data_IF_376063109404
#
_entry.id   IF_376063109404
#
_cell.length_a   1.000
_cell.length_b   1.000
_cell.length_c   1.000
_cell.angle_alpha   90.00
_cell.angle_beta   90.00
_cell.angle_gamma   90.00
#
_symmetry.space_group_name_H-M   'P 1'
#
loop_
_entity.id
_entity.type
_entity.pdbx_description
1 polymer ?
#
# COMPACT_ATOMS: atom_id res chain seq x y z
N UNK A 1 -16.55 4.31 11.91
CA UNK A 1 -15.32 4.24 12.36
C UNK A 1 -15.12 6.12 12.54
N UNK A 2 -15.93 6.69 11.68
CA UNK A 2 -15.63 8.23 12.04
C UNK A 2 -16.11 8.88 13.51
N UNK A 3 -17.83 7.58 13.52
CA UNK A 3 -18.62 8.09 15.05
C UNK A 3 -17.87 8.09 16.32
N UNK A 4 -17.19 7.06 16.66
CA UNK A 4 -16.27 6.82 17.86
C UNK A 4 -15.20 8.04 18.00
N UNK A 5 -14.33 8.36 16.89
CA UNK A 5 -13.85 9.63 16.67
C UNK A 5 -14.19 11.15 17.14
N UNK A 6 -15.35 11.13 16.64
CA UNK A 6 -16.46 12.06 16.69
C UNK A 6 -16.64 12.63 18.33
N UNK A 7 -16.99 10.81 18.57
CA UNK A 7 -17.96 11.41 19.86
C UNK A 7 -16.31 11.72 21.15
N UNK A 8 -14.81 10.83 20.76
CA UNK A 8 -14.01 11.36 21.31
C UNK A 8 -13.94 12.74 21.49
N UNK A 9 -13.46 13.35 20.21
CA UNK A 9 -13.23 14.76 20.08
C UNK A 9 -13.86 16.17 20.37
N UNK A 10 -15.30 15.08 20.95
CA UNK A 10 -16.17 16.22 20.83
C UNK A 10 -16.58 15.84 22.87
N UNK A 11 -16.39 14.85 23.47
CA UNK A 11 -16.22 14.97 24.56
C UNK A 11 -14.96 14.53 25.55
N UNK A 12 -13.93 14.62 25.38
CA UNK A 12 -12.47 14.34 25.66
C UNK A 12 -11.89 15.11 25.19
N UNK A 13 -11.98 15.86 24.26
CA UNK A 13 -11.33 17.34 23.84
C UNK A 13 -12.18 18.56 23.83
N UNK A 14 -12.37 19.55 24.64
CA UNK A 14 -13.53 20.74 24.55
C UNK A 14 -12.91 21.77 23.76
N UNK A 15 -13.39 21.31 22.41
CA UNK A 15 -12.86 22.07 21.06
C UNK A 15 -14.06 23.23 21.07
N UNK A 16 -13.26 24.01 20.82
CA UNK A 16 -14.34 25.34 20.53
C UNK A 16 -15.30 25.15 19.77
N UNK A 17 -15.23 24.11 18.73
CA UNK A 17 -16.61 23.83 17.80
C UNK A 17 -17.10 22.16 17.67
N UNK A 18 -18.08 21.87 18.13
CA UNK A 18 -18.62 20.64 17.55
C UNK A 18 -18.36 20.34 16.40
N UNK A 19 -17.40 19.34 16.50
CA UNK A 19 -17.35 18.65 15.19
C UNK A 19 -18.53 17.50 14.83
N UNK A 20 -18.79 17.06 13.82
CA UNK A 20 -19.69 17.30 13.01
C UNK A 20 -19.47 15.73 11.98
N UNK A 21 -18.63 16.50 11.14
CA UNK A 21 -17.74 15.89 10.12
C UNK A 21 -16.30 15.80 10.05
N UNK A 22 -15.68 15.00 10.85
CA UNK A 22 -13.68 15.19 10.56
C UNK A 22 -13.63 15.43 9.17
N UNK A 23 -13.50 14.91 8.49
CA UNK A 23 -13.17 15.47 6.88
C UNK A 23 -13.26 17.01 6.82
N UNK A 24 -14.58 17.75 7.00
CA UNK A 24 -14.79 19.15 6.16
C UNK A 24 -14.52 19.80 7.46
N UNK A 25 -15.28 19.50 8.95
CA UNK A 25 -14.38 20.25 9.90
C UNK A 25 -12.72 20.79 10.16
N UNK A 26 -12.19 19.11 10.54
CA UNK A 26 -10.78 19.37 9.91
C UNK A 26 -10.25 20.20 8.61
N UNK A 27 -10.56 20.37 7.90
CA UNK A 27 -10.04 20.50 6.61
C UNK A 27 -9.13 22.01 6.79
N UNK A 28 -9.45 23.00 7.61
CA UNK A 28 -8.73 24.18 7.75
C UNK A 28 -7.72 23.85 8.50
N UNK A 29 -7.32 22.85 9.34
CA UNK A 29 -6.56 22.84 10.53
C UNK A 29 -6.68 23.48 11.49
N UNK A 30 -7.53 24.42 11.61
CA UNK A 30 -7.21 25.35 13.15
C UNK A 30 -8.23 24.44 14.21
N UNK A 31 -8.94 23.53 13.77
CA UNK A 31 -9.10 22.65 14.85
C UNK A 31 -8.63 21.33 15.34
N UNK A 32 -7.60 20.85 14.34
CA UNK A 32 -6.30 20.54 14.38
C UNK A 32 -5.17 21.01 15.50
N UNK A 33 -4.52 22.18 15.27
CA UNK A 33 -4.27 23.04 16.21
C UNK A 33 -4.36 22.86 17.79
N UNK A 34 -6.17 22.96 17.40
CA UNK A 34 -6.52 23.29 19.18
C UNK A 34 -6.82 21.31 19.61
N UNK A 35 -6.82 20.49 18.82
CA UNK A 35 -6.38 18.91 19.45
C UNK A 35 -5.07 18.98 19.54
N UNK A 36 -3.84 19.26 18.96
CA UNK A 36 -2.69 19.17 19.60
C UNK A 36 -2.66 20.32 21.04
N UNK A 37 -2.98 21.25 21.25
CA UNK A 37 -2.99 22.16 22.57
C UNK A 37 -3.63 21.10 23.65
N UNK A 38 -4.89 20.69 23.27
CA UNK A 38 -5.46 19.96 24.43
C UNK A 38 -4.47 18.44 24.67
N UNK A 39 -3.97 18.19 24.21
CA UNK A 39 -2.56 16.86 23.78
C UNK A 39 -1.16 17.01 24.47
N UNK A 40 -1.24 18.33 24.90
CA UNK A 40 0.02 19.52 25.44
C UNK A 40 1.14 19.15 24.58
N UNK A 41 0.59 18.79 23.02
CA UNK A 41 1.71 18.68 21.86
C UNK A 41 2.30 19.94 21.18
N UNK A 42 1.59 20.86 21.61
CA UNK A 42 1.90 22.40 20.72
C UNK A 42 0.97 23.50 21.69
N UNK A 43 1.62 23.89 22.55
CA UNK A 43 1.62 24.78 23.33
C UNK A 43 1.32 26.63 22.57
N UNK A 44 1.47 26.55 21.38
CA UNK A 44 1.98 27.64 20.41
C UNK A 44 0.39 28.03 20.25
N UNK A 45 -0.75 27.30 20.05
CA UNK A 45 -1.77 27.63 19.78
C UNK A 45 -2.91 28.69 20.78
N UNK A 46 -3.55 29.82 20.56
CA UNK A 46 -4.02 30.28 18.87
C UNK A 46 -2.93 31.10 18.54
N UNK A 47 -1.34 31.32 18.45
CA UNK A 47 -0.47 32.07 17.88
C UNK A 47 -0.23 31.79 16.74
N UNK A 48 -0.45 31.95 15.69
CA UNK A 48 -0.11 31.49 14.29
C UNK A 48 -1.66 31.04 13.40
N UNK A 49 -2.47 30.50 14.24
CA UNK A 49 -3.57 29.61 13.47
C UNK A 49 -4.74 31.00 12.88
N UNK A 50 -5.23 30.47 12.08
CA UNK A 50 -6.02 31.38 11.54
C UNK A 50 -7.57 30.20 10.88
N UNK A 51 -8.51 30.94 11.73
CA UNK A 51 -9.78 29.89 11.70
C UNK A 51 -10.60 30.63 10.39
N UNK A 52 -10.14 30.66 9.10
CA UNK A 52 -10.79 30.76 7.84
C UNK A 52 -10.45 29.86 6.45
N UNK A 53 -11.34 29.76 5.83
CA UNK A 53 -11.21 28.74 4.75
C UNK A 53 -10.70 29.20 3.57
N UNK A 54 -9.93 30.18 3.86
CA UNK A 54 -8.93 30.71 2.48
C UNK A 54 -8.06 29.50 2.38
N UNK A 55 -7.35 29.25 1.35
CA UNK A 55 -6.66 28.27 1.40
C UNK A 55 -5.06 28.84 1.45
N UNK A 56 -5.06 30.05 1.57
CA UNK A 56 -3.35 30.68 2.49
C UNK A 56 -3.46 30.50 4.15
N UNK A 57 -4.86 30.91 4.72
CA UNK A 57 -4.91 30.50 5.91
C UNK A 57 -4.83 28.91 6.03
N UNK A 58 -5.43 27.80 4.97
CA UNK A 58 -5.20 26.51 5.25
C UNK A 58 -3.85 25.94 5.31
N UNK A 59 -3.14 26.64 4.02
CA UNK A 59 -1.71 26.23 3.94
C UNK A 59 -1.06 26.85 5.09
N UNK A 60 -0.88 27.64 6.01
CA UNK A 60 -0.63 28.56 6.91
C UNK A 60 -1.05 27.17 8.07
N UNK A 61 -1.79 27.09 8.20
CA UNK A 61 -2.53 26.33 9.56
C UNK A 61 -1.72 24.73 9.72
N UNK A 62 -2.06 24.67 8.25
CA UNK A 62 -1.19 23.13 8.20
C UNK A 62 0.33 23.18 8.27
N UNK A 63 1.18 23.81 8.15
CA UNK A 63 2.92 24.61 8.17
C UNK A 63 2.58 24.36 9.61
N UNK A 64 2.21 25.36 10.30
CA UNK A 64 2.07 25.31 12.14
C UNK A 64 2.18 23.90 12.35
N UNK A 65 1.02 22.81 12.30
CA UNK A 65 1.01 21.32 12.75
C UNK A 65 2.06 20.90 12.14
N UNK A 66 2.94 21.24 11.11
CA UNK A 66 3.65 20.63 10.47
C UNK A 66 4.99 20.65 11.71
N UNK A 67 5.41 21.93 11.95
CA UNK A 67 6.19 22.00 12.70
C UNK A 67 6.42 21.65 13.89
N UNK A 68 5.20 21.88 14.70
CA UNK A 68 4.68 21.17 16.16
C UNK A 68 4.87 20.20 16.10
N UNK A 69 4.38 19.12 15.11
CA UNK A 69 4.74 17.32 15.39
C UNK A 69 5.81 17.23 14.60
N UNK A 70 6.97 17.68 14.00
CA UNK A 70 8.28 17.62 13.62
C UNK A 70 9.18 18.25 15.29
N UNK A 71 8.74 18.60 16.14
CA UNK A 71 9.37 18.66 17.44
C UNK A 71 9.08 17.49 18.32
N UNK A 72 7.98 16.69 17.93
CA UNK A 72 7.69 15.76 18.49
C UNK A 72 8.06 14.31 17.91
N UNK A 73 8.54 14.56 16.70
CA UNK A 73 9.41 13.30 15.87
C UNK A 73 8.24 12.43 15.35
N UNK A 74 7.38 13.70 15.05
CA UNK A 74 6.09 12.92 14.33
C UNK A 74 6.21 13.38 13.12
N UNK A 75 6.16 12.32 11.67
CA UNK A 75 6.10 12.87 10.27
C UNK A 75 4.85 13.26 9.85
N UNK A 76 4.78 14.84 9.58
CA UNK A 76 3.85 15.57 9.23
C UNK A 76 3.59 15.62 7.77
N UNK A 77 3.63 14.73 6.66
CA UNK A 77 3.89 15.25 5.14
C UNK A 77 3.08 15.72 4.37
N UNK A 78 3.83 16.43 3.90
CA UNK A 78 2.54 17.41 2.22
C UNK A 78 1.55 16.79 1.74
N UNK A 79 1.91 15.13 1.26
CA UNK A 79 0.76 14.85 1.24
C UNK A 79 -0.12 14.30 1.74
N UNK A 80 -0.09 14.68 3.25
CA UNK A 80 -0.94 14.44 4.32
C UNK A 80 -1.89 15.48 4.81
N UNK A 81 -0.63 16.90 4.37
CA UNK A 81 -1.55 17.83 4.79
C UNK A 81 -2.56 18.49 3.28
N UNK A 82 -2.31 18.12 2.35
CA UNK A 82 -3.01 18.46 1.28
C UNK A 82 -4.43 17.25 1.05
N UNK A 83 -4.07 16.09 1.57
CA UNK A 83 -5.09 14.97 1.93
C UNK A 83 -6.41 15.63 2.81
N UNK A 84 -5.69 16.58 3.68
CA UNK A 84 -7.33 17.13 4.76
C UNK A 84 -7.13 18.17 4.07
N UNK A 85 -6.83 19.00 3.70
CA UNK A 85 -7.17 20.39 2.85
C UNK A 85 -7.95 20.13 1.74
N UNK A 86 -7.70 18.72 1.03
CA UNK A 86 -8.87 17.98 -0.25
C UNK A 86 -9.99 17.37 0.61
N UNK A 87 -10.29 17.45 2.04
CA UNK A 87 -11.12 16.78 2.39
C UNK A 87 -11.45 15.31 1.89
N UNK A 88 -10.29 14.84 1.73
CA UNK A 88 -9.67 13.37 1.00
C UNK A 88 -10.33 12.14 2.28
N UNK A 89 -11.48 11.51 1.97
CA UNK A 89 -12.49 10.74 3.30
C UNK A 89 -10.66 9.90 3.42
N UNK A 90 -10.97 9.94 4.74
CA UNK A 90 -10.25 9.54 5.57
C UNK A 90 -9.17 9.81 6.11
N UNK A 91 -8.32 10.75 5.46
CA UNK A 91 -7.39 11.48 5.29
C UNK A 91 -7.12 11.96 7.17
N UNK A 92 -7.87 12.90 7.18
CA UNK A 92 -8.16 14.02 9.06
C UNK A 92 -8.13 12.68 9.72
N UNK A 93 -8.94 11.27 9.66
CA UNK A 93 -9.42 10.33 10.45
C UNK A 93 -8.44 9.61 10.71
N UNK A 94 -7.22 9.45 10.04
CA UNK A 94 -5.86 8.85 10.16
C UNK A 94 -5.26 9.49 11.00
N UNK A 95 -5.01 10.88 10.68
CA UNK A 95 -4.32 11.54 11.60
C UNK A 95 -4.85 12.01 12.44
N UNK A 96 -5.96 12.48 13.18
CA UNK A 96 -6.47 12.37 14.55
C UNK A 96 -6.18 10.88 15.17
N UNK A 97 -6.82 9.86 14.48
CA UNK A 97 -6.54 8.23 15.24
C UNK A 97 -4.95 7.92 15.76
N UNK A 98 -4.11 8.28 14.82
CA UNK A 98 -2.76 8.17 15.35
C UNK A 98 -2.35 9.65 16.67
N UNK A 99 -2.96 10.19 17.12
CA UNK A 99 -2.64 11.15 17.75
C UNK A 99 -3.02 10.99 19.11
N UNK A 100 -4.05 9.60 19.25
CA UNK A 100 -5.52 9.27 20.20
C UNK A 100 -4.58 8.82 21.37
N UNK A 101 -4.19 9.07 22.68
CA UNK A 101 -3.42 7.94 23.82
C UNK A 101 -3.26 7.02 23.55
N UNK A 102 -2.03 6.49 24.07
CA UNK A 102 -2.16 5.02 24.01
C UNK A 102 -2.63 4.00 25.50
N UNK A 103 -3.84 4.90 26.23
CA UNK A 103 -4.55 4.63 27.11
C UNK A 103 -5.48 3.79 27.14
N UNK A 104 -5.87 3.77 25.38
CA UNK A 104 -6.75 2.57 24.66
C UNK A 104 -6.37 1.56 23.88
N UNK A 105 -5.23 1.31 23.58
CA UNK A 105 -4.61 0.85 22.87
C UNK A 105 -4.46 -0.47 22.56
N UNK A 106 -4.51 -1.56 23.47
CA UNK A 106 -4.33 -2.94 23.31
C UNK A 106 -5.38 -3.60 22.76
N UNK A 107 -6.80 -3.02 22.91
CA UNK A 107 -7.77 -3.58 21.17
C UNK A 107 -7.56 -2.90 20.05
N UNK A 108 -6.94 -1.67 20.34
CA UNK A 108 -6.74 -1.00 19.36
C UNK A 108 -6.00 -1.02 17.77
N UNK A 109 -4.93 -0.82 18.83
CA UNK A 109 -3.72 -2.08 17.83
C UNK A 109 -3.96 -3.21 17.09
N UNK A 110 -4.27 -4.00 17.48
CA UNK A 110 -4.52 -5.51 17.23
C UNK A 110 -5.97 -5.14 15.64
N UNK A 111 -6.92 -4.20 15.99
CA UNK A 111 -8.28 -3.83 15.15
C UNK A 111 -7.56 -3.06 14.15
N UNK A 112 -6.39 -2.43 14.26
CA UNK A 112 -5.76 -0.94 13.40
C UNK A 112 -4.87 -1.67 12.48
N UNK A 113 -3.94 -2.93 12.97
CA UNK A 113 -3.07 -3.84 12.58
C UNK A 113 -4.29 -4.29 10.99
N UNK A 114 -5.30 -5.15 11.51
CA UNK A 114 -6.08 -5.56 10.44
C UNK A 114 -7.06 -4.51 9.42
N UNK A 115 -7.25 -3.42 9.99
CA UNK A 115 -8.02 -2.34 9.41
C UNK A 115 -6.87 -2.08 7.94
N UNK A 116 -5.23 -1.65 8.36
CA UNK A 116 -4.70 -1.08 7.55
C UNK A 116 -4.62 -2.25 6.50
N UNK A 117 -4.68 -3.61 6.50
CA UNK A 117 -5.14 -4.10 5.64
C UNK A 117 -6.18 -4.59 5.13
N UNK A 118 -7.18 -3.97 5.43
CA UNK A 118 -8.71 -4.27 4.91
C UNK A 118 -8.33 -2.90 3.96
N UNK A 119 -8.51 -2.05 4.26
CA UNK A 119 -8.21 -0.59 3.23
C UNK A 119 -7.05 -0.47 2.36
N UNK A 120 -5.68 -1.19 2.01
CA UNK A 120 -5.21 -1.33 0.99
C UNK A 120 -5.68 -2.66 -0.09
N UNK A 121 -6.79 -3.31 1.19
CA UNK A 121 -7.63 -4.33 -0.28
C UNK A 121 -8.85 -3.77 -0.74
N UNK A 122 -9.24 -2.87 0.11
CA UNK A 122 -9.98 -2.24 -0.49
C UNK A 122 -10.34 -1.14 -1.38
N UNK A 123 -9.01 -0.64 -1.50
CA UNK A 123 -8.40 0.64 -2.55
C UNK A 123 -7.86 0.02 -4.04
N UNK A 124 -7.30 -1.72 -3.83
CA UNK A 124 -7.23 -2.26 -4.63
C UNK A 124 -8.76 -2.98 -5.41
N UNK A 125 -9.82 -2.65 -4.35
CA UNK A 125 -11.04 -3.18 -4.94
C UNK A 125 -12.04 -2.77 -6.17
N UNK A 126 -11.65 -1.03 -5.58
CA UNK A 126 -12.15 0.34 -6.40
C UNK A 126 -11.24 0.65 -7.71
N UNK A 127 -10.23 0.14 -7.99
CA UNK A 127 -9.72 0.07 -9.20
C UNK A 127 -9.78 -1.20 -10.28
N UNK A 128 -10.22 -2.17 -10.07
CA UNK A 128 -10.89 -3.35 -10.16
C UNK A 128 -12.54 -3.70 -10.60
N UNK A 129 -12.80 -3.06 -10.19
CA UNK A 129 -14.82 -2.92 -10.50
C UNK A 129 -14.83 -3.01 -12.14
N UNK A 130 -14.29 -3.63 -13.35
CA UNK A 130 -14.98 -4.08 -14.15
C UNK A 130 -15.65 -4.92 -14.19
N UNK A 131 -17.10 -5.21 -14.22
CA UNK A 131 -18.04 -6.46 -13.76
C UNK A 131 -18.33 -6.81 -14.99
N UNK A 132 -17.41 -8.02 -15.69
CA UNK A 132 -18.33 -8.72 -17.21
C UNK A 132 -19.17 -9.68 -16.20
N UNK A 133 -20.41 -9.72 -16.39
CA UNK A 133 -21.88 -10.58 -15.70
C UNK A 133 -21.87 -11.40 -16.74
N UNK A 134 -21.64 -12.99 -16.39
CA UNK A 134 -21.92 -14.01 -17.76
C UNK A 134 -23.61 -14.11 -17.23
N UNK A 135 -23.93 -13.68 -18.65
CA UNK A 135 -25.70 -13.96 -18.51
C UNK A 135 -26.12 -15.67 -18.53
N UNK A 136 -26.53 -15.58 -17.46
CA UNK A 136 -27.11 -17.49 -17.08
C UNK A 136 -29.02 -17.32 -17.44
N UNK A 137 -28.47 -17.86 -18.28
CA UNK A 137 -29.95 -18.20 -19.19
C UNK A 137 -31.38 -18.32 -17.88
N UNK A 138 -31.82 -17.90 -17.54
CA UNK A 138 -33.38 -18.74 -16.56
C UNK A 138 -34.01 -18.84 -17.08
N UNK A 139 -34.14 -20.38 -17.36
CA UNK A 139 -35.58 -21.09 -18.15
C UNK A 139 -36.88 -21.35 -16.90
N UNK A 140 -37.84 -20.42 -17.36
CA UNK A 140 -39.36 -20.35 -16.45
C UNK A 140 -39.84 -21.78 -17.24
N UNK A 141 -40.86 -22.75 -16.12
CA UNK A 141 -41.85 -23.36 -16.49
C UNK A 141 -42.72 -22.68 -16.98
N UNK A 142 -43.51 -22.80 -17.65
CA UNK A 142 -45.12 -22.36 -18.13
C UNK A 142 -46.15 -22.27 -17.21
N UNK A 143 -47.24 -20.96 -16.98
CA UNK A 143 -48.45 -21.53 -16.51
C UNK A 143 -49.66 -22.03 -16.78
N UNK A 144 -49.87 -23.36 -16.24
CA UNK A 144 -51.12 -23.36 -15.84
C UNK A 144 -51.37 -25.17 -15.08
N UNK A 145 -52.25 -25.04 -13.88
CA UNK A 145 -52.91 -26.13 -13.62
C UNK A 145 -53.06 -25.99 -11.77
N UNK A 146 -54.45 -26.19 -12.17
CA UNK A 146 -55.15 -26.04 -10.66
C UNK A 146 -54.44 -27.35 -9.91
N UNK A 147 -53.66 -26.76 -7.98
CA UNK A 147 -53.17 -27.65 -7.58
C UNK A 147 -53.94 -27.63 -6.29
N UNK A 148 -54.97 -28.20 -5.87
CA UNK A 148 -55.51 -28.99 -4.77
C UNK A 148 -54.70 -28.94 -3.96
N UNK A 149 -54.33 -28.47 -2.71
CA UNK A 149 -53.24 -28.46 -1.90
C UNK A 149 -54.16 -30.12 -1.27
N UNK A 150 -53.46 -30.84 -0.66
CA UNK A 150 -53.90 -31.56 0.47
C UNK A 150 -53.57 -31.43 1.64
N UNK A 151 -53.92 -32.09 2.92
CA UNK A 151 -53.86 -31.59 4.45
C UNK A 151 -52.37 -31.95 4.79
N UNK A 152 -51.47 -30.29 4.91
CA UNK A 152 -50.29 -31.05 5.36
C UNK A 152 -50.09 -31.74 6.69
N UNK A 153 -49.46 -32.73 6.42
CA UNK A 153 -49.16 -33.92 7.38
C UNK A 153 -47.91 -33.21 8.02
N UNK A 154 -47.68 -33.38 9.32
CA UNK A 154 -46.64 -32.95 10.07
C UNK A 154 -45.15 -33.15 9.85
N UNK A 155 -45.07 -34.55 9.24
CA UNK A 155 -44.00 -34.98 8.99
C UNK A 155 -43.23 -34.76 8.01
N UNK A 156 -43.67 -34.53 6.65
CA UNK A 156 -43.30 -33.97 5.58
C UNK A 156 -42.65 -32.18 6.30
N UNK A 157 -43.58 -31.43 6.65
CA UNK A 157 -42.80 -30.43 7.07
C UNK A 157 -41.26 -30.84 7.92
N UNK A 158 -40.83 -31.84 8.58
CA UNK A 158 -39.94 -31.82 9.26
C UNK A 158 -38.69 -32.68 8.57
N UNK A 159 -39.04 -33.12 7.63
CA UNK A 159 -37.97 -33.66 6.42
C UNK A 159 -37.39 -32.46 5.96
N UNK A 160 -38.30 -31.68 5.34
CA UNK A 160 -38.25 -30.44 4.30
C UNK A 160 -36.94 -29.91 4.99
N UNK A 161 -37.55 -29.28 6.04
CA UNK A 161 -36.34 -28.29 6.81
C UNK A 161 -35.28 -28.81 7.22
N UNK A 162 -35.17 -30.29 7.39
CA UNK A 162 -33.80 -31.08 7.81
C UNK A 162 -33.02 -31.04 6.32
N UNK A 163 -33.79 -31.40 5.03
CA UNK A 163 -32.91 -31.49 4.20
C UNK A 163 -32.62 -30.20 3.55
N UNK A 164 -32.95 -29.58 3.76
CA UNK A 164 -32.73 -27.82 3.81
C UNK A 164 -31.92 -26.79 4.06
N UNK A 165 -32.02 -27.46 5.95
CA UNK A 165 -30.54 -27.24 6.38
C UNK A 165 -29.34 -28.14 6.41
N UNK A 166 -29.57 -29.41 5.79
CA UNK A 166 -28.64 -30.27 5.14
C UNK A 166 -27.53 -29.60 4.13
N UNK A 167 -28.46 -29.28 2.99
CA UNK A 167 -27.92 -28.62 1.72
C UNK A 167 -27.46 -27.20 2.29
N UNK A 168 -28.06 -26.45 3.07
CA UNK A 168 -27.35 -25.03 3.70
C UNK A 168 -25.75 -25.52 4.57
N UNK A 169 -25.37 -25.57 5.27
CA UNK A 169 -24.36 -27.34 5.77
C UNK A 169 -23.66 -27.01 4.42
N UNK A 170 -23.72 -28.13 4.17
CA UNK A 170 -22.83 -28.52 2.68
C UNK A 170 -22.24 -26.90 2.24
N UNK A 171 -23.14 -26.50 1.39
CA UNK A 171 -23.06 -25.14 0.92
C UNK A 171 -22.10 -24.30 1.64
N UNK A 172 -22.12 -24.05 2.44
CA UNK A 172 -21.19 -23.35 3.64
C UNK A 172 -20.14 -23.91 3.68
N UNK A 173 -19.83 -25.65 4.48
CA UNK A 173 -18.96 -26.33 3.77
C UNK A 173 -18.06 -26.16 2.84
N UNK A 174 -18.35 -26.12 1.94
CA UNK A 174 -17.77 -26.07 0.39
C UNK A 174 -17.41 -24.63 0.06
N UNK A 175 -17.92 -23.61 0.74
CA UNK A 175 -17.61 -22.40 0.70
C UNK A 175 -16.41 -22.09 1.53
N UNK A 176 -16.33 -22.87 2.81
CA UNK A 176 -15.31 -22.15 3.98
C UNK A 176 -14.01 -23.34 3.18
N UNK A 177 -14.20 -24.06 2.29
CA UNK A 177 -12.76 -24.98 1.97
C UNK A 177 -12.55 -24.40 0.73
N UNK A 178 -13.15 -23.42 -0.04
CA UNK A 178 -12.45 -22.73 -1.32
C UNK A 178 -11.87 -21.78 -0.72
N UNK A 179 -12.57 -20.61 0.16
CA UNK A 179 -11.75 -19.95 1.34
C UNK A 179 -10.36 -20.13 1.98
N UNK A 180 -10.46 -21.44 2.19
CA UNK A 180 -8.92 -21.93 3.24
C UNK A 180 -8.38 -22.14 1.75
N UNK A 181 -9.16 -22.53 0.87
CA UNK A 181 -7.87 -22.90 -0.46
C UNK A 181 -6.73 -21.78 -0.81
N UNK A 182 -8.13 -20.54 -0.57
CA UNK A 182 -7.36 -19.35 -1.33
C UNK A 182 -6.67 -18.79 -0.52
N UNK A 183 -7.05 -19.01 0.94
CA UNK A 183 -6.00 -18.52 2.18
C UNK A 183 -4.65 -18.95 1.62
N UNK A 184 -4.39 -20.49 1.57
CA UNK A 184 -3.32 -21.09 1.42
C UNK A 184 -2.62 -21.30 0.26
N UNK A 185 -3.44 -20.97 -1.21
CA UNK A 185 -2.39 -20.19 -2.36
C UNK A 185 -1.97 -18.66 -1.86
N UNK A 186 -2.78 -17.94 -0.84
CA UNK A 186 -2.13 -16.48 -0.88
C UNK A 186 -0.65 -16.67 0.50
N UNK A 187 -0.99 -17.73 1.30
CA UNK A 187 0.55 -18.09 2.02
C UNK A 187 1.64 -18.04 1.19
N UNK A 188 1.52 -19.03 0.16
CA UNK A 188 2.17 -20.18 -1.14
C UNK A 188 2.61 -18.61 -1.45
N UNK A 189 2.37 -17.52 -2.07
CA UNK A 189 2.63 -16.95 -2.69
C UNK A 189 3.58 -15.58 -2.36
N UNK A 190 3.22 -15.66 -0.63
CA UNK A 190 4.25 -14.48 -0.48
C UNK A 190 5.23 -15.57 -0.04
N UNK A 191 5.46 -16.54 0.91
CA UNK A 191 6.88 -17.32 0.48
C UNK A 191 7.80 -17.57 -0.39
N UNK A 192 6.53 -17.43 -1.52
CA UNK A 192 7.45 -17.57 -2.62
C UNK A 192 8.03 -16.10 -3.50
N UNK A 193 7.73 -15.16 -2.89
CA UNK A 193 8.21 -13.76 -2.77
C UNK A 193 9.54 -13.75 -1.76
N UNK A 194 9.31 -14.03 -0.64
CA UNK A 194 10.47 -14.13 0.28
C UNK A 194 11.24 -15.01 -0.28
N UNK A 195 11.16 -15.86 -0.60
CA UNK A 195 12.24 -16.97 -1.10
C UNK A 195 13.40 -16.23 -2.09
N UNK A 196 12.32 -15.73 -3.47
CA UNK A 196 13.04 -14.98 -4.14
C UNK A 196 14.25 -13.71 -3.71
N UNK A 197 13.02 -12.61 -2.63
CA UNK A 197 14.04 -11.66 -2.81
C UNK A 197 14.87 -12.34 -1.78
N UNK A 198 15.30 -13.04 -0.93
CA UNK A 198 16.01 -13.90 -0.10
C UNK A 198 17.45 -14.05 -0.88
N UNK A 199 17.17 -14.93 -2.29
CA UNK A 199 18.22 -15.39 -3.09
C UNK A 199 18.40 -14.17 -4.09
N UNK A 200 18.09 -12.95 -4.58
CA UNK A 200 18.39 -11.91 -4.66
C UNK A 200 19.23 -10.94 -3.95
N UNK A 201 18.80 -11.27 -2.63
CA UNK A 201 19.52 -10.49 -2.03
C UNK A 201 21.09 -11.31 -1.58
N UNK A 202 21.32 -12.64 -1.78
CA UNK A 202 22.60 -13.18 -1.36
C UNK A 202 23.06 -13.18 -2.91
N UNK A 203 22.46 -13.28 -4.33
CA UNK A 203 22.94 -13.09 -5.10
C UNK A 203 23.56 -11.57 -5.54
N UNK A 204 22.96 -10.59 -4.78
CA UNK A 204 23.21 -9.45 -5.11
C UNK A 204 24.49 -9.03 -3.74
N UNK A 205 24.43 -9.34 -3.02
CA UNK A 205 25.36 -9.51 -1.79
C UNK A 205 26.80 -9.69 -2.31
N UNK A 206 26.73 -11.24 -2.56
CA UNK A 206 28.03 -11.56 -3.38
C UNK A 206 28.69 -10.65 -4.99
N UNK A 207 27.45 -10.23 -5.67
CA UNK A 207 28.02 -9.88 -6.93
C UNK A 207 28.86 -8.55 -6.16
N UNK A 208 28.47 -7.72 -5.17
CA UNK A 208 28.67 -6.73 -4.51
C UNK A 208 29.98 -6.88 -4.03
N UNK A 209 30.12 -8.03 -3.04
CA UNK A 209 31.65 -8.47 -2.63
C UNK A 209 32.66 -8.93 -3.61
N UNK A 210 32.20 -9.21 -4.55
CA UNK A 210 33.22 -9.28 -5.87
C UNK A 210 33.71 -7.95 -6.62
N UNK A 211 32.79 -7.00 -6.43
CA UNK A 211 32.99 -5.85 -7.02
C UNK A 211 34.02 -5.01 -5.62
N UNK A 212 33.36 -5.91 -4.62
CA UNK A 212 34.35 -4.55 -3.23
C UNK A 212 35.78 -5.28 -3.38
N UNK A 213 36.14 -6.44 -3.66
CA UNK A 213 37.33 -7.52 -3.82
C UNK A 213 38.43 -6.62 -4.71
N UNK A 214 37.50 -6.23 -6.18
CA UNK A 214 37.70 -5.87 -7.19
C UNK A 214 38.58 -4.80 -6.91
N UNK A 215 37.72 -3.44 -6.54
CA UNK A 215 38.09 -2.04 -5.94
C UNK A 215 39.10 -2.21 -4.44
N UNK A 216 39.63 -3.20 -4.26
CA UNK A 216 40.68 -2.82 -3.32
C UNK A 216 40.47 -2.36 -1.84
N UNK A 217 38.92 -2.50 -1.80
CA UNK A 217 38.48 -1.74 -0.42
C UNK A 217 37.90 -2.71 0.49
N UNK A 218 37.88 -4.09 0.83
CA UNK A 218 37.95 -5.31 1.19
C UNK A 218 38.91 -5.45 2.26
N UNK A 219 39.22 -4.87 3.48
CA UNK A 219 40.28 -4.77 4.80
C UNK A 219 40.20 -6.39 5.28
N UNK A 220 40.03 -7.41 4.57
CA UNK A 220 40.04 -9.02 4.95
C UNK A 220 41.15 -9.69 4.40
N UNK A 221 41.58 -9.11 3.37
CA UNK A 221 43.28 -10.51 3.03
C UNK A 221 43.77 -9.26 2.78
N UNK A 222 45.18 -9.95 3.60
CA UNK A 222 46.63 -8.68 4.14
C UNK A 222 47.35 -8.73 2.91
N UNK A 223 47.22 -9.53 1.29
CA UNK A 223 47.70 -9.22 -0.03
C UNK A 223 47.13 -9.07 -1.07
N UNK A 224 46.85 -7.32 -1.34
CA UNK A 224 46.75 -6.77 -2.27
C UNK A 224 47.35 -5.92 -2.50
N UNK A 225 48.48 -5.27 -3.27
CA UNK A 225 49.09 -4.44 -3.30
C UNK A 225 48.65 -3.50 -3.63
N UNK A 226 46.78 -3.21 -3.77
CA UNK A 226 46.09 -2.18 -4.62
C UNK A 226 45.03 -0.96 -3.58
N UNK A 227 46.29 -0.43 -2.54
CA UNK A 227 45.70 0.68 -1.62
C UNK A 227 45.68 1.96 -2.65
N UNK A 228 44.15 1.94 -3.23
CA UNK A 228 44.00 3.78 -3.62
C UNK A 228 44.69 4.51 -2.46
N UNK A 229 45.66 5.03 -3.32
CA UNK A 229 46.62 6.05 -2.57
C UNK A 229 45.57 7.36 -1.71
N UNK A 230 46.07 7.25 -0.55
CA UNK A 230 45.12 8.13 0.27
C UNK A 230 45.32 9.56 -0.36
N UNK A 231 43.83 9.99 -0.12
CA UNK A 231 43.80 11.51 -1.20
C UNK A 231 45.00 12.15 -0.39
N UNK A 232 45.65 12.60 -1.46
CA UNK A 232 47.08 13.89 -0.11
C UNK A 232 46.07 15.26 -1.16
N UNK A 233 46.35 15.97 0.26
CA UNK A 233 46.39 17.49 -0.18
C UNK A 233 44.76 17.75 0.73
N UNK A 234 44.58 19.17 1.20
CA UNK A 234 43.20 19.50 1.45
C UNK A 234 42.35 19.24 1.06
N UNK A 235 40.71 19.17 1.26
CA UNK A 235 39.75 18.60 0.47
C UNK A 235 39.18 20.18 -0.80
N UNK A 236 39.80 21.14 -0.14
CA UNK A 236 39.60 22.36 -1.39
C UNK A 236 40.89 21.70 -2.44
N UNK A 237 42.31 21.27 -2.44
CA UNK A 237 42.98 21.57 -3.39
C UNK A 237 42.37 19.85 -4.57
N UNK A 238 41.94 18.93 -3.84
CA UNK A 238 41.20 17.91 -4.44
C UNK A 238 40.10 18.49 -5.58
N UNK A 239 39.09 19.28 -4.76
CA UNK A 239 37.97 19.96 -5.66
C UNK A 239 38.48 20.77 -6.82
N UNK A 240 39.57 21.13 -6.45
CA UNK A 240 40.41 22.08 -7.77
C UNK A 240 40.95 21.54 -8.59
N UNK A 241 41.40 20.55 -8.20
CA UNK A 241 42.03 19.25 -9.68
C UNK A 241 40.50 18.52 -9.93
N UNK A 242 39.84 17.92 -9.19
CA UNK A 242 38.57 17.73 -10.48
C UNK A 242 37.96 18.88 -11.03
N UNK A 243 37.63 20.23 -10.60
CA UNK A 243 37.32 20.99 -11.26
C UNK A 243 38.02 21.02 -12.83
N UNK A 244 39.65 21.46 -13.09
CA UNK A 244 39.84 21.27 -13.95
C UNK A 244 40.48 19.91 -15.22
N UNK A 245 39.65 18.47 -14.02
CA UNK A 245 39.86 17.22 -14.87
C UNK A 245 38.46 17.60 -15.56
N UNK A 246 37.42 18.16 -14.66
CA UNK A 246 36.29 18.21 -15.63
C UNK A 246 35.97 19.05 -16.62
N UNK A 247 36.66 20.36 -16.85
CA UNK A 247 36.68 21.48 -17.49
C UNK A 247 37.45 21.07 -19.00
N UNK A 248 38.40 19.78 -18.92
CA UNK A 248 39.57 19.04 -19.91
C UNK A 248 38.95 17.89 -20.06
N UNK A 249 37.56 17.54 -19.60
CA UNK A 249 36.42 16.04 -20.31
C UNK A 249 35.49 16.99 -20.63
N UNK A 250 35.54 17.31 -22.22
CA UNK A 250 34.51 17.68 -22.87
C UNK A 250 33.66 16.59 -23.41
N UNK A 251 32.46 16.65 -22.56
CA UNK A 251 31.40 16.07 -22.25
C UNK A 251 30.55 15.91 -23.72
N UNK A 252 30.86 15.44 -24.47
CA UNK A 252 29.83 16.07 -25.85
C UNK A 252 28.60 14.95 -25.17
N UNK A 253 27.44 15.88 -24.54
CA UNK A 253 26.21 15.49 -24.91
C UNK A 253 25.30 14.62 -25.58
N UNK A 254 25.44 15.11 -27.02
CA UNK A 254 25.39 14.12 -28.16
C UNK A 254 25.85 12.99 -28.03
N UNK A 255 26.43 12.57 -27.63
CA UNK A 255 26.97 11.13 -27.78
C UNK A 255 26.53 10.33 -26.77
N UNK A 256 26.48 10.70 -25.55
CA UNK A 256 25.85 10.38 -24.41
C UNK A 256 24.14 10.00 -24.30
N UNK A 257 23.59 11.31 -25.40
CA UNK A 257 22.25 11.05 -25.77
C UNK A 257 22.26 9.77 -26.51
N UNK A 258 22.56 9.73 -27.42
CA UNK A 258 22.94 8.28 -28.50
C UNK A 258 22.78 6.98 -27.59
N UNK A 259 24.03 7.29 -27.07
CA UNK A 259 24.18 6.04 -26.21
C UNK A 259 23.23 5.57 -25.30
N UNK A 260 22.67 6.42 -24.81
CA UNK A 260 21.28 6.07 -23.61
C UNK A 260 19.84 5.46 -24.68
N UNK A 261 19.89 6.07 -26.02
CA UNK A 261 18.75 5.63 -26.71
C UNK A 261 19.02 4.16 -27.23
N UNK A 262 20.39 3.93 -27.24
CA UNK A 262 20.73 2.53 -27.41
C UNK A 262 20.52 1.69 -26.29
N UNK A 263 20.76 1.80 -25.06
CA UNK A 263 20.70 1.09 -23.99
C UNK A 263 19.42 1.07 -23.90
N UNK A 264 18.22 2.17 -23.86
CA UNK A 264 16.62 1.95 -23.82
C UNK A 264 16.47 1.36 -24.87
N UNK A 265 16.90 0.89 -26.22
CA UNK A 265 16.30 -0.06 -27.54
C UNK A 265 17.03 -1.44 -27.05
N UNK A 266 17.85 -1.37 -26.30
CA UNK A 266 18.55 -2.57 -26.09
C UNK A 266 17.76 -3.44 -24.75
N UNK A 267 17.49 -2.11 -24.01
CA UNK A 267 16.73 -2.88 -22.82
C UNK A 267 15.58 -3.65 -23.29
N UNK A 268 14.72 -2.75 -24.59
CA UNK A 268 13.47 -2.66 -25.12
C UNK A 268 13.19 -4.37 -25.92
N UNK A 269 13.87 -4.91 -26.26
CA UNK A 269 14.34 -5.58 -26.87
C UNK A 269 15.14 -6.99 -26.52
N UNK A 270 15.43 -6.72 -25.12
CA UNK A 270 15.70 -7.90 -23.82
C UNK A 270 14.81 -8.17 -23.38
N UNK A 271 13.58 -7.10 -22.64
CA UNK A 271 12.59 -7.67 -22.45
C UNK A 271 11.41 -8.22 -23.16
N UNK A 272 11.30 -7.91 -24.48
CA UNK A 272 10.57 -8.16 -25.51
C UNK A 272 10.74 -9.61 -26.21
N UNK A 273 11.86 -10.15 -25.89
CA UNK A 273 12.27 -11.54 -26.01
C UNK A 273 11.82 -12.15 -24.90
N UNK A 274 12.17 -11.67 -23.46
CA UNK A 274 11.88 -12.35 -22.66
C UNK A 274 10.06 -12.78 -22.37
N UNK A 275 9.36 -11.57 -23.06
CA UNK A 275 7.81 -12.01 -22.70
C UNK A 275 7.57 -12.64 -23.65
N UNK A 276 8.19 -13.25 -25.33
CA UNK A 276 8.18 -13.88 -26.00
C UNK A 276 8.50 -15.32 -25.87
N UNK A 277 9.44 -15.82 -25.01
CA UNK A 277 9.68 -17.01 -24.36
C UNK A 277 8.93 -17.52 -23.57
N UNK A 278 8.15 -16.61 -22.87
CA UNK A 278 7.23 -16.66 -21.53
C UNK A 278 5.98 -17.16 -22.29
N UNK A 279 5.54 -16.44 -23.49
CA UNK A 279 4.26 -16.95 -24.28
C UNK A 279 4.53 -18.33 -24.60
N UNK A 280 5.93 -18.25 -25.16
CA UNK A 280 5.53 -19.88 -26.11
C UNK A 280 5.98 -20.88 -25.14
N UNK A 281 6.54 -20.57 -24.15
CA UNK A 281 6.15 -21.58 -22.88
C UNK A 281 5.18 -22.15 -22.35
N UNK A 282 4.12 -21.15 -21.92
CA UNK A 282 2.72 -21.28 -21.90
C UNK A 282 2.12 -21.45 -23.18
N UNK A 283 2.09 -21.37 -24.21
CA UNK A 283 1.36 -22.02 -25.38
C UNK A 283 1.94 -23.56 -25.42
N UNK A 284 2.92 -23.81 -25.20
CA UNK A 284 3.72 -25.23 -24.96
C UNK A 284 3.12 -25.89 -23.90
N UNK A 285 2.31 -25.57 -22.93
CA UNK A 285 2.20 -26.26 -21.32
C UNK A 285 0.77 -26.10 -21.65
N UNK A 286 -0.09 -25.14 -22.85
CA UNK A 286 -1.52 -25.06 -22.89
C UNK A 286 -1.38 -26.16 -24.14
N UNK A 287 -0.76 -26.26 -24.94
CA UNK A 287 -0.90 -27.42 -26.07
C UNK A 287 -0.46 -28.56 -25.47
N UNK A 288 0.22 -28.98 -24.40
CA UNK A 288 0.70 -29.98 -23.89
C UNK A 288 -0.97 -30.92 -23.40
N UNK A 289 -1.21 -29.71 -22.45
CA UNK A 289 -2.11 -30.09 -21.35
C UNK A 289 -3.42 -30.40 -22.52
N UNK A 290 -3.73 -29.63 -23.32
CA UNK A 290 -4.88 -29.94 -24.21
C UNK A 290 -4.77 -31.41 -25.34
N UNK A 291 -3.37 -31.96 -25.36
CA UNK A 291 -2.98 -33.21 -26.05
C UNK A 291 -3.28 -34.16 -25.30
N UNK A 292 -3.08 -34.10 -24.01
CA UNK A 292 -3.48 -35.02 -22.67
C UNK A 292 -4.45 -34.92 -22.51
N UNK A 293 -5.94 -34.38 -22.70
CA UNK A 293 -7.41 -34.13 -22.76
C UNK A 293 -8.12 -35.31 -24.00
N UNK A 294 -7.18 -35.07 -24.84
CA UNK A 294 -7.73 -35.65 -26.04
C UNK A 294 -8.09 -37.16 -26.68
N UNK A 295 -7.15 -37.69 -25.72
CA UNK A 295 -7.29 -39.36 -25.32
C UNK A 295 -7.71 -39.97 -24.14
#
# INVERSE_FOLDING_TARGET
MSALLIEWLNRDLHLDRRVTSVEKDLSNGYLLGQVLRELEVDLSFPAGYVDNDTVAAMVGNMEQLSIALRSHGIAFTVDIARGIMMEKKGAATKVCLAWMPSSLTAVFVAAWQVLMDLHTHMEKRKTKAKHVVPSTLSVRPPANGNRHFPPTDPHVRCWKLCECDAVQSTREATELQFELSLREKRRLVVVQQNDRAAADLHDGVAGFEKNFKRLGISTGDEDSNARLAPIQGTGLEHVATLETRVEACQFRPASNVQMMKELRERRKVHLSAHKERASRRRKMLVDQTRNTIEV
#
